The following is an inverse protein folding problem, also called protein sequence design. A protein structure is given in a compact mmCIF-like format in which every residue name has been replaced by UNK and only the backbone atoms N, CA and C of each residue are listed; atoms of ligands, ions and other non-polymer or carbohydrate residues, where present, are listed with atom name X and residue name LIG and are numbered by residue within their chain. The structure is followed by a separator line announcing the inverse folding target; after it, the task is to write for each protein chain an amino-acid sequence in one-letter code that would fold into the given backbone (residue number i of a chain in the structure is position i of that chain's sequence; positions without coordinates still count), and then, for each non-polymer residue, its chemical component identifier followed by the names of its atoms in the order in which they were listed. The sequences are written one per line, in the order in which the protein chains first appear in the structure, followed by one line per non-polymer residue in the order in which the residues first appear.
data_IF_410504062667
#
_entry.id   IF_410504062667
#
_cell.length_a   1.000
_cell.length_b   1.000
_cell.length_c   1.000
_cell.angle_alpha   90.00
_cell.angle_beta   90.00
_cell.angle_gamma   90.00
#
_symmetry.space_group_name_H-M   'P 1'
#
loop_
_entity.id
_entity.type
_entity.pdbx_description
1 polymer ?
#
# COMPACT_ATOMS: atom_id res chain seq x y z
N UNK A 1 31.26 15.46 37.30
CA UNK A 1 31.39 14.39 36.72
C UNK A 1 29.86 13.76 35.73
N UNK A 2 28.64 13.65 36.96
CA UNK A 2 27.48 13.72 36.93
C UNK A 2 26.85 14.07 36.08
N UNK A 3 27.11 15.71 35.86
CA UNK A 3 26.18 16.39 35.27
C UNK A 3 26.42 16.53 33.68
N UNK A 4 28.15 16.23 32.80
CA UNK A 4 28.05 16.05 31.67
C UNK A 4 27.66 14.48 31.23
N UNK A 5 27.55 13.69 32.01
CA UNK A 5 26.92 12.04 32.30
C UNK A 5 25.34 12.56 32.32
N UNK A 6 24.61 13.29 32.46
CA UNK A 6 22.92 13.59 32.29
C UNK A 6 22.83 14.11 30.78
N UNK A 7 23.32 15.37 30.76
CA UNK A 7 23.40 15.99 29.31
C UNK A 7 24.04 14.91 28.11
N UNK A 8 24.65 13.85 28.34
CA UNK A 8 25.17 12.93 27.30
C UNK A 8 23.76 12.23 27.34
N UNK A 9 23.76 11.67 28.32
CA UNK A 9 22.04 10.40 28.38
C UNK A 9 21.02 11.20 27.49
N UNK A 10 20.82 12.62 28.01
CA UNK A 10 19.85 13.80 27.13
C UNK A 10 19.77 13.67 25.84
N UNK A 11 20.87 14.07 25.24
CA UNK A 11 21.19 14.44 23.78
C UNK A 11 20.87 13.03 23.16
N UNK A 12 21.47 11.54 23.68
CA UNK A 12 21.03 10.31 22.82
C UNK A 12 19.92 10.41 22.79
N UNK A 13 18.62 10.26 24.05
CA UNK A 13 17.25 10.23 24.12
C UNK A 13 16.87 11.11 22.97
N UNK A 14 17.43 12.44 22.83
CA UNK A 14 16.67 13.26 21.66
C UNK A 14 17.08 12.84 20.57
N UNK A 15 18.24 12.08 20.43
CA UNK A 15 18.03 11.95 18.68
C UNK A 15 17.62 10.49 18.12
N UNK A 16 17.35 9.49 19.10
CA UNK A 16 16.59 8.46 19.16
C UNK A 16 15.09 8.44 18.89
N UNK A 17 14.87 9.96 19.34
CA UNK A 17 13.12 10.00 19.12
C UNK A 17 12.76 10.97 17.65
N UNK A 18 13.76 10.87 16.86
CA UNK A 18 13.80 11.61 15.42
C UNK A 18 13.79 10.35 14.39
N UNK A 19 13.67 8.80 14.69
CA UNK A 19 13.77 7.73 13.70
C UNK A 19 12.24 7.59 13.08
N UNK A 20 11.42 8.36 13.61
CA UNK A 20 10.27 7.74 12.83
C UNK A 20 9.32 8.52 12.44
N UNK A 21 9.58 9.01 10.97
CA UNK A 21 8.81 9.87 10.12
C UNK A 21 8.06 9.25 9.46
N UNK A 22 6.40 9.99 9.76
CA UNK A 22 5.06 9.58 9.64
C UNK A 22 5.39 8.93 8.50
N UNK A 23 4.24 8.43 7.90
CA UNK A 23 3.87 8.05 6.58
C UNK A 23 3.44 9.28 5.84
N UNK A 24 3.62 9.62 4.06
CA UNK A 24 2.66 10.31 4.01
C UNK A 24 1.39 10.24 3.95
N UNK A 25 0.57 11.53 4.17
CA UNK A 25 -1.04 11.32 3.96
C UNK A 25 -1.31 11.18 3.10
N UNK A 26 -2.33 9.98 2.55
CA UNK A 26 -2.99 9.59 1.25
C UNK A 26 -3.33 10.65 0.70
N UNK A 27 -3.00 10.83 -0.59
CA UNK A 27 -3.63 11.48 -1.92
C UNK A 27 -4.76 10.84 -2.75
N UNK A 28 -5.56 11.99 -2.72
CA UNK A 28 -7.12 11.53 -3.43
C UNK A 28 -7.39 12.90 -4.77
N UNK A 29 -6.86 12.34 -5.86
CA UNK A 29 -8.03 12.67 -6.92
C UNK A 29 -9.32 12.05 -7.28
N UNK A 30 -10.89 13.35 -7.72
CA UNK A 30 -11.43 13.29 -7.45
C UNK A 30 -12.18 14.05 -8.80
N UNK A 31 -12.59 12.92 -9.72
CA UNK A 31 -13.31 14.14 -11.01
C UNK A 31 -14.78 13.66 -11.03
N UNK A 32 -15.06 12.23 -10.95
CA UNK A 32 -16.51 12.01 -10.58
C UNK A 32 -16.55 11.60 -9.59
N UNK A 33 -17.96 11.05 -9.10
CA UNK A 33 -18.15 9.79 -8.07
C UNK A 33 -18.44 8.37 -8.26
N UNK A 34 -17.36 7.89 -7.72
CA UNK A 34 -17.01 6.01 -8.42
C UNK A 34 -18.25 5.56 -7.65
N UNK A 35 -19.31 5.88 -7.34
CA UNK A 35 -20.26 5.10 -6.44
C UNK A 35 -21.84 5.21 -7.51
N UNK A 36 -21.25 6.13 -8.85
CA UNK A 36 -22.56 5.63 -10.26
C UNK A 36 -22.04 4.33 -10.53
N UNK A 37 -21.07 3.73 -10.76
CA UNK A 37 -20.41 2.80 -10.94
C UNK A 37 -21.24 1.05 -9.94
N UNK A 38 -21.74 0.06 -10.54
CA UNK A 38 -21.53 -0.80 -10.29
C UNK A 38 -20.69 -1.95 -10.26
N UNK A 39 -19.76 -2.15 -11.18
CA UNK A 39 -19.24 -3.49 -11.58
C UNK A 39 -17.57 -2.85 -11.62
N UNK A 40 -16.59 -3.45 -11.65
CA UNK A 40 -15.49 -3.27 -11.68
C UNK A 40 -14.76 -4.37 -12.13
N UNK A 41 -13.82 -3.87 -13.19
CA UNK A 41 -12.72 -4.72 -14.00
C UNK A 41 -11.18 -4.03 -13.04
N UNK A 42 -10.84 -5.39 -12.66
CA UNK A 42 -9.42 -5.10 -12.11
C UNK A 42 -8.20 -5.39 -13.00
N UNK A 43 -7.42 -4.55 -13.48
CA UNK A 43 -6.53 -5.02 -14.54
C UNK A 43 -5.50 -5.58 -13.90
N UNK A 44 -5.08 -7.05 -14.33
CA UNK A 44 -4.35 -8.68 -14.14
C UNK A 44 -3.16 -7.89 -13.32
N UNK A 45 -2.41 -8.10 -12.24
CA UNK A 45 -1.30 -7.76 -11.42
C UNK A 45 -0.52 -9.23 -11.38
N UNK A 46 1.14 -9.02 -10.90
CA UNK A 46 1.75 -10.13 -10.80
C UNK A 46 1.58 -10.39 -9.61
N UNK A 47 2.22 -12.03 -9.02
CA UNK A 47 2.02 -11.78 -7.69
C UNK A 47 3.56 -11.69 -7.09
N UNK A 48 3.74 -10.62 -6.30
CA UNK A 48 4.75 -10.43 -5.37
C UNK A 48 5.19 -10.89 -4.13
N UNK A 49 6.51 -11.79 -4.33
CA UNK A 49 6.36 -13.04 -3.27
C UNK A 49 8.09 -11.94 -2.65
N UNK A 50 8.11 -11.80 -1.13
CA UNK A 50 9.05 -10.95 -0.57
C UNK A 50 9.55 -11.53 0.84
N UNK A 51 10.44 -11.88 0.89
CA UNK A 51 10.98 -12.00 2.24
C UNK A 51 11.91 -11.39 3.20
N UNK A 52 11.50 -11.59 4.34
CA UNK A 52 12.57 -10.98 5.69
C UNK A 52 12.97 -11.82 6.16
N UNK A 53 14.45 -12.23 6.75
CA UNK A 53 15.48 -12.66 7.57
C UNK A 53 16.36 -12.10 8.20
N UNK A 54 16.90 -12.69 9.30
CA UNK A 54 18.10 -12.38 9.96
C UNK A 54 18.47 -13.72 10.17
N UNK A 55 20.37 -13.92 9.59
CA UNK A 55 20.90 -15.01 10.42
C UNK A 55 21.84 -14.66 12.15
N UNK A 56 21.60 -15.38 12.55
CA UNK A 56 22.66 -15.04 14.15
C UNK A 56 23.61 -15.75 13.74
N UNK A 57 25.35 -15.85 14.07
CA UNK A 57 25.99 -16.64 14.09
C UNK A 57 26.12 -16.95 15.49
N UNK A 58 26.20 -18.09 16.38
CA UNK A 58 26.72 -18.30 17.74
C UNK A 58 27.96 -19.25 17.84
N UNK A 59 28.31 -19.78 19.02
CA UNK A 59 29.26 -20.95 19.36
C UNK A 59 29.32 -22.31 19.03
N UNK A 60 27.41 -22.11 18.69
CA UNK A 60 26.92 -23.10 18.67
C UNK A 60 26.26 -23.33 17.67
N UNK A 61 26.04 -22.85 16.65
CA UNK A 61 25.58 -22.50 15.17
C UNK A 61 25.21 -21.62 14.57
N UNK A 62 24.43 -21.17 13.35
CA UNK A 62 23.87 -20.37 12.47
C UNK A 62 22.29 -20.38 12.78
N UNK A 63 21.48 -19.88 13.35
CA UNK A 63 20.40 -19.92 13.20
C UNK A 63 20.19 -18.69 12.79
N UNK A 64 18.85 -18.79 11.79
CA UNK A 64 18.04 -18.30 11.10
C UNK A 64 16.65 -18.36 11.35
N UNK A 65 16.05 -17.09 11.20
CA UNK A 65 14.21 -17.05 11.23
C UNK A 65 13.81 -16.15 9.75
N UNK A 66 13.44 -16.65 8.76
CA UNK A 66 12.82 -16.06 7.51
C UNK A 66 11.50 -15.79 7.54
N UNK A 67 10.78 -15.14 7.37
CA UNK A 67 9.42 -14.93 6.66
C UNK A 67 9.43 -14.28 5.52
N UNK A 68 8.55 -15.23 4.38
CA UNK A 68 7.99 -15.44 2.88
C UNK A 68 6.73 -14.91 2.99
N UNK A 69 6.32 -13.62 2.63
CA UNK A 69 5.19 -13.23 2.21
C UNK A 69 4.96 -13.26 0.44
N UNK A 70 3.94 -12.96 0.31
CA UNK A 70 3.46 -12.88 -1.16
C UNK A 70 1.79 -11.95 -1.09
N UNK A 71 1.87 -10.98 -2.00
CA UNK A 71 0.77 -10.11 -2.56
C UNK A 71 0.47 -10.17 -3.77
N UNK A 72 -1.01 -10.47 -4.16
CA UNK A 72 -1.26 -10.48 -5.60
C UNK A 72 -1.85 -8.77 -5.38
N UNK A 73 -1.34 -7.25 -5.60
CA UNK A 73 -2.60 -6.47 -5.45
C UNK A 73 -3.86 -6.69 -6.02
N UNK A 74 -4.06 -6.86 -7.33
CA UNK A 74 -4.99 -7.45 -7.79
C UNK A 74 -6.26 -7.94 -6.35
N UNK A 75 -6.03 -8.59 -6.19
CA UNK A 75 -7.00 -9.82 -5.16
C UNK A 75 -7.07 -8.97 -4.18
N UNK A 76 -6.05 -8.08 -3.51
CA UNK A 76 -6.21 -7.22 -2.07
C UNK A 76 -7.44 -6.04 -2.55
N UNK A 77 -7.10 -5.32 -3.76
CA UNK A 77 -8.14 -4.78 -4.26
C UNK A 77 -9.35 -4.87 -4.48
N UNK A 78 -9.32 -6.47 -5.34
CA UNK A 78 -10.86 -7.05 -5.87
C UNK A 78 -11.18 -6.75 -4.04
N UNK A 79 -10.86 -7.65 -3.13
CA UNK A 79 -11.48 -8.10 -1.81
C UNK A 79 -11.90 -6.29 -0.86
N UNK A 80 -11.02 -5.82 -1.33
CA UNK A 80 -11.49 -3.88 -0.61
C UNK A 80 -13.16 -3.73 -1.28
N UNK A 81 -13.13 -4.04 -2.75
CA UNK A 81 -13.55 -3.52 -3.43
C UNK A 81 -15.22 -4.04 -3.66
N UNK A 82 -15.07 -5.21 -3.54
CA UNK A 82 -16.53 -6.33 -2.83
C UNK A 82 -16.88 -5.74 -1.68
N UNK A 83 -16.16 -5.69 -0.41
CA UNK A 83 -16.85 -4.77 0.60
C UNK A 83 -17.57 -3.30 0.06
N UNK A 84 -17.04 -2.88 -0.45
CA UNK A 84 -17.72 -1.54 -0.79
C UNK A 84 -19.09 -1.55 -1.77
N UNK A 85 -19.18 -2.62 -2.13
CA UNK A 85 -20.75 -3.80 -3.18
C UNK A 85 -20.54 -3.25 -4.15
N UNK A 86 -18.95 -3.33 -5.10
CA UNK A 86 -18.90 -3.37 -6.39
C UNK A 86 -18.74 -5.27 -6.56
N UNK A 87 -19.60 -5.40 -7.81
CA UNK A 87 -19.37 -6.83 -8.57
C UNK A 87 -18.15 -6.92 -9.42
N UNK A 88 -17.04 -7.30 -9.01
CA UNK A 88 -15.89 -8.01 -9.85
C UNK A 88 -16.37 -8.40 -11.20
N UNK A 89 -15.46 -8.09 -11.98
CA UNK A 89 -15.91 -8.49 -13.50
C UNK A 89 -14.65 -9.52 -14.29
N UNK A 90 -14.89 -10.59 -14.59
CA UNK A 90 -13.42 -11.57 -14.93
C UNK A 90 -12.52 -10.92 -15.99
N UNK A 91 -13.58 -9.86 -16.80
CA UNK A 91 -13.06 -9.17 -18.11
C UNK A 91 -14.33 -8.61 -18.37
N UNK A 92 -13.69 -7.46 -19.51
CA UNK A 92 -14.47 -6.55 -19.73
C UNK A 92 -15.68 -6.47 -20.71
N UNK A 93 -17.28 -6.38 -20.55
CA UNK A 93 -17.65 -6.22 -21.11
C UNK A 93 -18.98 -5.41 -21.32
N UNK A 94 -18.99 -5.17 -23.15
CA UNK A 94 -19.11 -4.05 -24.03
C UNK A 94 -21.23 -3.23 -23.98
N UNK A 95 -21.86 -4.77 -22.92
CA UNK A 95 -22.82 -4.26 -22.56
C UNK A 95 -23.11 -3.46 -20.87
N UNK A 96 -21.94 -3.66 -20.30
CA UNK A 96 -22.14 -2.98 -18.99
C UNK A 96 -20.83 -1.98 -18.61
N UNK A 97 -20.56 -1.19 -19.92
CA UNK A 97 -19.01 -0.70 -19.77
C UNK A 97 -20.30 0.92 -19.68
N UNK A 98 -21.36 1.24 -19.37
CA UNK A 98 -21.19 2.50 -18.93
C UNK A 98 -21.61 2.24 -17.17
N UNK A 99 -21.37 1.27 -16.50
CA UNK A 99 -21.83 0.88 -15.28
C UNK A 99 -20.36 0.39 -14.17
N UNK A 100 -19.22 0.15 -15.49
CA UNK A 100 -18.17 -0.60 -15.28
C UNK A 100 -16.82 0.42 -14.99
N UNK A 101 -15.86 -0.09 -13.55
CA UNK A 101 -14.83 0.90 -13.42
C UNK A 101 -13.65 0.01 -14.12
N UNK A 102 -12.64 0.47 -14.88
CA UNK A 102 -11.45 -0.23 -15.21
C UNK A 102 -10.77 0.07 -14.06
N UNK A 103 -9.79 -0.89 -13.10
CA UNK A 103 -9.27 -0.13 -12.16
C UNK A 103 -7.69 -0.81 -12.21
N UNK A 104 -6.76 -0.06 -12.22
CA UNK A 104 -5.50 -0.10 -12.47
C UNK A 104 -4.76 0.54 -10.98
N UNK A 105 -3.40 -0.31 -10.98
CA UNK A 105 -2.75 -0.63 -10.08
C UNK A 105 -1.48 -0.13 -10.35
N UNK A 106 -0.97 0.72 -9.74
CA UNK A 106 1.02 0.89 -9.78
C UNK A 106 1.21 1.70 -8.64
N UNK A 107 3.04 0.77 -8.50
CA UNK A 107 3.76 1.24 -8.02
C UNK A 107 4.74 3.04 -7.96
N UNK A 108 4.22 3.95 -7.78
CA UNK A 108 4.29 5.21 -8.03
C UNK A 108 5.90 5.74 -7.44
N UNK A 109 6.04 5.11 -6.46
CA UNK A 109 7.83 5.49 -5.89
C UNK A 109 8.20 4.35 -4.78
N UNK A 110 9.25 5.10 -4.41
CA UNK A 110 9.97 4.35 -2.93
C UNK A 110 10.44 5.86 -2.48
N UNK A 111 10.42 5.91 -1.37
CA UNK A 111 11.20 6.59 -0.45
C UNK A 111 12.12 5.75 0.62
N UNK A 112 13.66 6.17 0.97
CA UNK A 112 14.36 5.80 2.42
C UNK A 112 13.69 6.53 3.51
N UNK A 113 13.90 5.19 4.01
CA UNK A 113 13.51 5.77 5.45
C UNK A 113 14.03 5.48 6.70
N UNK A 114 15.16 6.17 7.10
CA UNK A 114 15.89 5.64 8.37
C UNK A 114 16.71 3.86 7.17
N UNK A 115 16.71 2.70 8.21
CA UNK A 115 17.00 1.55 7.92
C UNK A 115 16.25 0.70 6.95
N UNK A 116 15.00 1.69 6.46
CA UNK A 116 14.23 0.52 5.48
C UNK A 116 13.68 1.94 4.65
N UNK A 117 12.18 1.52 3.49
CA UNK A 117 12.47 2.38 2.69
C UNK A 117 10.01 1.80 2.93
N UNK A 118 9.50 2.97 1.91
CA UNK A 118 8.07 2.98 1.53
C UNK A 118 8.00 3.03 0.65
N UNK A 119 7.09 1.43 0.07
CA UNK A 119 6.41 1.80 -1.12
C UNK A 119 5.29 2.73 -1.25
N UNK A 120 4.88 3.51 -2.11
CA UNK A 120 4.12 4.28 -2.99
C UNK A 120 3.46 3.30 -3.69
N UNK A 121 2.04 3.48 -3.82
CA UNK A 121 1.25 2.56 -4.42
C UNK A 121 0.17 3.75 -5.50
N UNK A 122 -0.24 3.67 -6.08
CA UNK A 122 -1.44 4.61 -7.16
C UNK A 122 -1.91 3.56 -7.71
N UNK A 123 -3.71 3.51 -7.10
CA UNK A 123 -4.59 3.16 -7.60
C UNK A 123 -5.37 4.60 -8.80
N UNK A 124 -5.52 3.51 -9.97
CA UNK A 124 -6.60 4.55 -10.88
C UNK A 124 -8.20 3.74 -11.32
N UNK A 125 -8.81 4.77 -11.08
CA UNK A 125 -10.46 4.46 -11.77
C UNK A 125 -10.67 5.01 -12.97
N UNK A 126 -10.69 4.29 -13.94
CA UNK A 126 -10.90 4.74 -15.20
C UNK A 126 -12.32 4.33 -15.89
N UNK A 127 -13.36 5.06 -16.04
CA UNK A 127 -14.63 4.74 -16.92
C UNK A 127 -14.45 4.17 -17.90
N UNK A 128 -14.93 2.49 -18.00
CA UNK A 128 -14.79 1.45 -18.83
C UNK A 128 -15.21 1.94 -20.26
N UNK A 129 -16.58 2.97 -20.36
CA UNK A 129 -16.89 3.59 -21.30
C UNK A 129 -15.97 4.63 -22.59
N UNK A 130 -15.41 5.03 -21.11
CA UNK A 130 -14.65 6.57 -22.07
C UNK A 130 -13.55 6.67 -21.99
N UNK A 131 -12.65 5.60 -20.83
CA UNK A 131 -11.71 5.43 -20.89
C UNK A 131 -11.38 6.59 -19.86
N UNK A 132 -11.87 7.71 -19.43
CA UNK A 132 -11.81 9.04 -19.12
C UNK A 132 -10.91 8.60 -17.54
N UNK A 133 -10.21 9.27 -16.76
CA UNK A 133 -9.75 8.80 -15.15
C UNK A 133 -11.07 9.45 -14.28
N UNK A 134 -11.99 8.60 -13.35
CA UNK A 134 -13.01 9.08 -12.63
C UNK A 134 -12.30 9.55 -11.58
N UNK A 135 -10.94 8.44 -10.77
CA UNK A 135 -11.06 9.18 -9.73
C UNK A 135 -9.28 8.45 -9.59
N UNK A 136 -8.54 8.93 -8.84
CA UNK A 136 -6.88 8.17 -8.45
C UNK A 136 -6.83 8.39 -6.67
N UNK A 137 -6.29 7.35 -6.12
CA UNK A 137 -5.78 7.53 -5.12
C UNK A 137 -4.22 7.11 -4.70
N UNK A 138 -3.52 7.81 -4.16
CA UNK A 138 -2.32 7.20 -3.69
C UNK A 138 -1.70 7.25 -2.54
N UNK A 139 -0.75 5.69 -1.58
CA UNK A 139 -0.08 6.37 -0.58
C UNK A 139 0.75 5.54 -0.29
N UNK A 140 1.42 5.23 0.78
CA UNK A 140 2.55 5.19 1.17
C UNK A 140 2.15 4.06 2.27
N UNK A 141 3.07 2.72 2.54
CA UNK A 141 2.62 1.59 2.81
C UNK A 141 4.42 1.61 3.67
N UNK A 142 4.59 0.81 4.60
CA UNK A 142 5.58 0.37 5.10
C UNK A 142 5.20 -1.07 6.28
N UNK A 143 6.02 -2.17 6.04
CA UNK A 143 5.73 -3.17 6.88
C UNK A 143 6.96 -3.75 6.97
N UNK A 144 6.97 -4.92 7.55
CA UNK A 144 8.09 -6.43 7.56
C UNK A 144 8.78 -6.66 6.27
N UNK A 145 7.63 -6.61 5.48
CA UNK A 145 8.20 -7.28 3.94
C UNK A 145 7.34 -6.07 2.45
N UNK A 146 7.68 -6.05 1.92
CA UNK A 146 7.79 -5.77 0.61
C UNK A 146 6.23 -5.96 0.12
N UNK A 147 5.86 -7.05 0.58
CA UNK A 147 4.50 -7.47 -0.04
C UNK A 147 2.95 -6.74 1.40
N UNK A 148 3.91 -6.82 2.80
CA UNK A 148 2.77 -6.11 3.61
C UNK A 148 2.98 -4.15 3.37
N UNK A 149 4.25 -3.55 2.64
CA UNK A 149 4.27 -2.38 2.31
C UNK A 149 3.09 -2.03 1.45
N UNK A 150 3.23 -2.83 0.07
CA UNK A 150 2.01 -2.94 -1.13
C UNK A 150 0.56 -2.84 -0.38
N UNK A 151 0.45 -4.08 0.75
CA UNK A 151 -0.67 -4.32 1.36
C UNK A 151 -1.03 -3.11 2.22
N UNK A 152 -0.31 -2.88 2.89
CA UNK A 152 -1.00 -1.52 3.43
C UNK A 152 -1.24 -0.20 2.41
N UNK A 153 -0.28 -0.26 1.94
CA UNK A 153 -0.41 0.96 0.69
C UNK A 153 -1.47 1.19 0.02
N UNK A 154 -2.02 -0.49 -0.24
CA UNK A 154 -3.57 -0.06 -1.27
C UNK A 154 -4.88 -0.36 -0.16
N UNK A 155 -4.44 -0.56 0.83
CA UNK A 155 -5.56 0.14 2.30
C UNK A 155 -5.57 1.10 2.34
N UNK A 156 -4.57 1.75 2.25
CA UNK A 156 -4.36 3.09 3.16
C UNK A 156 -5.25 4.09 1.74
N UNK A 157 -4.85 3.83 0.25
CA UNK A 157 -4.76 4.82 -0.79
C UNK A 157 -6.78 4.59 -0.62
N UNK A 158 -7.03 3.27 -0.46
CA UNK A 158 -8.62 2.70 -0.76
C UNK A 158 -9.03 3.55 0.57
N UNK A 159 -8.85 3.43 1.92
CA UNK A 159 -9.65 3.73 2.20
C UNK A 159 -9.66 5.32 2.77
N UNK A 160 -9.32 6.00 1.48
CA UNK A 160 -9.26 7.77 1.64
C UNK A 160 -10.54 7.93 0.39
N UNK A 161 -10.92 6.94 -0.77
CA UNK A 161 -11.96 6.84 -1.40
C UNK A 161 -12.97 6.23 -1.13
N UNK A 162 -12.86 5.78 -0.21
CA UNK A 162 -14.12 4.94 0.80
C UNK A 162 -14.11 5.04 2.02
N UNK A 163 -13.95 6.36 2.73
CA UNK A 163 -14.02 6.64 4.00
C UNK A 163 -15.05 5.70 5.43
N UNK A 164 -14.98 5.14 5.86
CA UNK A 164 -15.72 4.53 6.52
C UNK A 164 -16.62 5.70 7.36
N UNK A 165 -17.83 4.71 7.27
CA UNK A 165 -19.15 5.92 7.82
C UNK A 165 -19.16 6.01 9.61
#
# INVERSE_FOLDING_TARGET
MNIIKNWLLAICAILLMNGCAPLRMPVIVRNAPVEMYKYAYISPTKELTSSTGGTYGGQYGIYGSSTTKSVNPSDVIAGILIKEGYVILPELKPELANETLIVNYGESGRRNRGLGYTIEVTIQFNSAKTNEMISSCTAEGQGETEADDIRQAIRRALSTLFPKK
#
